data_IF_005812473144
#
_entry.id   IF_005812473144
#
_cell.length_a   1.000
_cell.length_b   1.000
_cell.length_c   1.000
_cell.angle_alpha   90.00
_cell.angle_beta   90.00
_cell.angle_gamma   90.00
#
_symmetry.space_group_name_H-M   'P 1'
#
loop_
_entity.id
_entity.type
_entity.pdbx_description
1 polymer ?
#
# COMPACT_ATOMS: atom_id res chain seq x y z
N UNK A 1 -12.74 -4.79 8.21
CA UNK A 1 -11.67 -3.54 8.44
C UNK A 1 -12.10 -2.74 7.74
N UNK A 2 -11.96 -1.15 8.07
CA UNK A 2 -11.92 0.20 6.75
C UNK A 2 -10.86 -0.08 6.64
N UNK A 3 -10.37 0.02 5.08
CA UNK A 3 -8.84 0.49 4.63
C UNK A 3 -9.17 2.35 5.04
N UNK A 4 -7.41 2.18 5.05
CA UNK A 4 -7.14 3.58 5.02
C UNK A 4 -6.11 4.61 4.27
N UNK A 5 -6.38 5.48 3.35
CA UNK A 5 -5.12 5.86 2.75
C UNK A 5 -4.57 6.63 3.54
N UNK A 6 -3.45 7.00 3.98
CA UNK A 6 -2.15 7.93 4.72
C UNK A 6 -1.23 8.13 3.70
N UNK A 7 -1.84 9.65 3.35
CA UNK A 7 -0.24 9.88 2.19
C UNK A 7 0.18 11.82 2.33
N UNK A 8 1.18 11.61 1.68
CA UNK A 8 1.69 13.38 2.04
C UNK A 8 1.79 13.74 0.23
N UNK A 9 2.17 14.94 0.32
CA UNK A 9 2.69 15.60 -0.96
C UNK A 9 3.97 15.56 -1.90
N UNK A 10 4.02 15.97 -2.47
CA UNK A 10 5.00 15.33 -3.57
C UNK A 10 6.47 16.42 -3.08
N UNK A 11 6.08 17.57 -2.20
CA UNK A 11 7.63 18.56 -1.57
C UNK A 11 7.22 18.42 -0.18
N UNK A 12 6.12 17.73 0.32
CA UNK A 12 5.98 17.61 1.75
C UNK A 12 7.69 17.42 2.64
N UNK A 13 8.52 16.52 2.52
CA UNK A 13 9.93 16.11 2.91
C UNK A 13 10.79 17.32 2.26
N UNK A 14 10.38 18.32 1.58
CA UNK A 14 11.31 19.34 0.86
C UNK A 14 12.38 19.88 1.82
N UNK A 15 11.53 20.29 3.14
CA UNK A 15 12.35 20.39 4.04
C UNK A 15 13.55 19.61 4.53
N UNK A 16 14.05 18.26 4.62
CA UNK A 16 14.18 17.27 4.84
C UNK A 16 16.00 17.44 4.59
N UNK A 17 16.97 17.65 5.10
CA UNK A 17 18.64 17.49 4.67
C UNK A 17 18.54 16.18 3.87
N UNK A 18 19.11 16.29 3.02
CA UNK A 18 19.85 14.64 1.97
C UNK A 18 20.48 14.49 3.38
N UNK A 19 21.45 14.52 4.11
CA UNK A 19 22.11 13.95 4.73
C UNK A 19 21.69 13.16 6.15
N UNK A 20 19.93 13.90 6.28
CA UNK A 20 19.12 13.28 6.99
C UNK A 20 18.38 12.10 6.40
N UNK A 21 18.53 11.96 5.19
CA UNK A 21 17.60 11.19 4.13
C UNK A 21 17.54 9.25 4.72
N UNK A 22 18.96 8.96 4.77
CA UNK A 22 18.38 7.59 5.57
C UNK A 22 18.62 7.24 6.89
N UNK A 23 18.30 8.20 7.48
CA UNK A 23 17.39 7.86 8.84
C UNK A 23 16.08 8.18 8.89
N UNK A 24 15.30 9.22 8.29
CA UNK A 24 14.39 9.01 7.81
C UNK A 24 13.61 7.97 7.13
N UNK A 25 14.46 7.28 6.17
CA UNK A 25 13.74 6.28 5.77
C UNK A 25 14.37 5.24 6.66
N UNK A 26 14.94 4.53 7.53
CA UNK A 26 15.03 4.09 8.91
C UNK A 26 13.66 3.82 9.35
N UNK A 27 13.59 5.18 10.07
CA UNK A 27 12.10 5.47 10.96
C UNK A 27 11.21 5.12 9.96
N UNK A 28 10.70 5.75 8.74
CA UNK A 28 9.62 5.24 8.33
C UNK A 28 9.20 3.50 7.95
N UNK A 29 10.76 2.98 7.57
CA UNK A 29 10.81 1.56 7.60
C UNK A 29 10.22 0.73 8.95
N UNK A 30 10.86 1.25 9.96
CA UNK A 30 10.26 0.83 11.53
C UNK A 30 8.80 0.77 11.76
N UNK A 31 8.54 1.89 11.68
CA UNK A 31 6.86 2.12 11.49
C UNK A 31 6.07 1.21 10.63
N UNK A 32 6.51 0.65 9.27
CA UNK A 32 5.70 -0.06 8.60
C UNK A 32 6.37 -1.37 9.05
N UNK A 33 7.24 -1.65 9.90
CA UNK A 33 7.15 -3.18 10.43
C UNK A 33 6.25 -3.12 11.50
N UNK A 34 6.34 -2.43 12.39
CA UNK A 34 5.31 -2.08 13.59
C UNK A 34 3.88 -2.64 12.79
N UNK A 35 3.28 -1.72 11.87
CA UNK A 35 1.80 -2.12 10.93
C UNK A 35 1.99 -3.66 10.49
N UNK A 36 3.32 -4.27 9.87
CA UNK A 36 2.92 -5.60 9.63
C UNK A 36 2.93 -6.40 11.17
N UNK A 37 3.58 -5.83 11.94
CA UNK A 37 3.71 -7.24 13.35
C UNK A 37 2.33 -6.64 13.82
N UNK A 38 1.64 -5.83 13.46
CA UNK A 38 -0.09 -5.67 13.84
C UNK A 38 -0.69 -6.03 13.28
N UNK A 39 -0.73 -6.76 11.86
CA UNK A 39 -1.33 -7.14 11.06
C UNK A 39 -2.40 -6.40 10.27
N UNK A 40 -2.20 -4.94 10.27
CA UNK A 40 -2.82 -3.71 9.43
C UNK A 40 -2.18 -3.38 8.32
N UNK A 41 -0.83 -3.39 7.59
CA UNK A 41 -0.64 -3.14 6.52
C UNK A 41 -0.74 -3.82 5.62
N UNK A 42 -1.41 -3.14 4.67
CA UNK A 42 -1.63 -3.50 3.49
C UNK A 42 -0.28 -2.95 2.08
N UNK A 43 -0.73 -1.94 2.11
CA UNK A 43 0.64 -1.21 1.06
C UNK A 43 1.27 0.19 1.83
N UNK A 44 2.74 0.28 1.62
CA UNK A 44 3.14 1.95 1.08
C UNK A 44 3.88 1.49 0.26
N UNK A 45 4.50 3.17 -0.11
CA UNK A 45 5.79 3.21 -1.06
C UNK A 45 6.13 4.98 -1.36
N UNK A 46 7.07 5.37 -1.58
CA UNK A 46 7.62 6.61 -2.10
C UNK A 46 6.87 6.42 -3.29
N UNK A 47 6.81 7.78 -3.88
CA UNK A 47 6.69 8.31 -5.14
C UNK A 47 8.35 8.72 -5.79
N UNK A 48 8.45 8.08 -6.89
CA UNK A 48 10.04 8.80 -7.82
C UNK A 48 9.71 10.05 -7.75
N UNK A 49 10.72 10.85 -7.93
CA UNK A 49 10.63 12.13 -8.12
C UNK A 49 11.04 12.62 -9.73
N UNK A 50 9.77 12.17 -10.31
CA UNK A 50 9.65 12.74 -11.86
C UNK A 50 8.66 12.94 -12.36
N UNK A 51 8.46 13.70 -13.11
CA UNK A 51 7.12 14.24 -13.62
C UNK A 51 6.41 12.94 -13.84
N UNK A 52 4.62 13.81 -13.40
CA UNK A 52 3.66 12.79 -13.64
C UNK A 52 3.38 12.93 -14.76
N UNK A 53 3.07 11.51 -15.66
CA UNK A 53 1.87 11.47 -16.94
C UNK A 53 0.95 11.50 -16.82
N UNK A 54 -0.19 12.24 -17.36
CA UNK A 54 -1.46 12.26 -17.49
C UNK A 54 -2.14 12.16 -18.73
N UNK A 55 -2.86 10.96 -18.01
CA UNK A 55 -4.01 10.53 -19.31
C UNK A 55 -4.82 10.60 -19.32
N UNK A 56 -5.83 11.80 -20.30
CA UNK A 56 -6.85 11.79 -20.93
C UNK A 56 -7.58 10.63 -20.86
N UNK A 57 -8.86 11.07 -21.01
CA UNK A 57 -9.65 9.53 -21.51
C UNK A 57 -10.32 9.01 -22.54
N UNK A 58 -9.76 10.03 -23.73
CA UNK A 58 -9.23 9.57 -24.77
C UNK A 58 -8.14 8.72 -25.14
N UNK A 59 -7.59 8.34 -24.15
CA UNK A 59 -5.93 8.07 -24.32
C UNK A 59 -4.82 8.98 -24.33
N UNK A 60 -4.85 10.37 -24.59
CA UNK A 60 -4.13 11.00 -25.34
C UNK A 60 -3.05 11.31 -23.32
N UNK A 61 -1.34 11.08 -23.83
CA UNK A 61 -0.94 11.54 -22.86
C UNK A 61 -0.15 13.09 -23.01
N UNK A 62 0.03 13.54 -21.47
CA UNK A 62 0.54 14.55 -21.03
C UNK A 62 1.75 14.50 -19.98
N UNK A 63 2.60 14.90 -19.91
CA UNK A 63 3.66 15.12 -19.39
C UNK A 63 3.27 16.21 -18.44
N UNK A 64 3.07 16.09 -17.10
CA UNK A 64 2.45 17.13 -16.08
C UNK A 64 3.97 17.88 -15.44
N UNK A 65 3.75 19.23 -14.93
CA UNK A 65 3.13 19.57 -13.30
C UNK A 65 1.52 18.83 -12.72
N UNK A 66 1.58 17.99 -12.09
CA UNK A 66 -0.19 17.89 -11.28
C UNK A 66 0.19 18.69 -9.83
N UNK A 67 -0.86 19.36 -9.52
CA UNK A 67 -0.85 20.33 -8.97
C UNK A 67 -0.87 19.78 -7.36
N UNK A 68 -1.22 18.59 -7.36
CA UNK A 68 -1.59 17.78 -6.15
C UNK A 68 -1.38 16.43 -6.18
N UNK A 69 -0.04 16.24 -7.06
CA UNK A 69 0.90 15.22 -7.14
C UNK A 69 1.22 14.35 -5.39
N UNK A 70 0.91 13.24 -5.54
CA UNK A 70 1.76 12.37 -3.91
C UNK A 70 3.03 11.96 -3.72
N UNK A 71 3.70 12.29 -2.71
CA UNK A 71 4.91 12.14 -2.90
C UNK A 71 5.25 10.26 -2.34
N UNK A 72 4.31 10.15 -1.42
CA UNK A 72 4.30 9.16 -0.84
C UNK A 72 2.83 8.73 -0.30
N UNK A 73 2.78 7.22 0.20
CA UNK A 73 1.75 6.61 0.70
C UNK A 73 1.85 5.30 1.84
N UNK A 74 0.67 5.19 2.76
CA UNK A 74 0.79 3.99 3.67
C UNK A 74 -0.99 3.63 3.51
N UNK A 75 -0.86 2.54 3.11
CA UNK A 75 -2.44 1.53 3.15
C UNK A 75 -2.26 0.98 4.47
N UNK A 76 -3.57 0.79 5.29
CA UNK A 76 -3.53 -0.06 6.06
C UNK A 76 -5.16 -0.12 6.59
N UNK A 77 -5.71 -1.08 7.45
CA UNK A 77 -6.85 -1.87 7.40
C UNK A 77 -6.37 -2.15 8.82
N UNK A 78 -7.65 -0.75 9.37
CA UNK A 78 -7.93 -0.76 10.90
C UNK A 78 -9.22 -0.88 11.25
N UNK A 79 -9.73 -1.00 12.54
CA UNK A 79 -11.09 -1.08 12.63
C UNK A 79 -11.86 0.44 13.11
N UNK A 80 -11.02 1.11 13.56
CA UNK A 80 -11.43 2.60 13.59
C UNK A 80 -10.63 3.57 12.67
N UNK A 81 -11.39 4.90 12.65
CA UNK A 81 -10.34 6.20 12.14
C UNK A 81 -9.30 6.45 13.35
N UNK A 82 -9.87 6.73 14.49
CA UNK A 82 -9.23 7.08 15.98
C UNK A 82 -7.49 6.06 15.83
N UNK A 83 -7.91 4.51 15.37
CA UNK A 83 -6.71 3.51 15.12
C UNK A 83 -5.82 4.29 13.95
N UNK A 84 -6.16 4.47 12.63
CA UNK A 84 -5.69 4.89 11.40
C UNK A 84 -5.20 6.21 12.06
N UNK A 85 -5.59 7.54 12.62
CA UNK A 85 -5.22 8.21 12.91
C UNK A 85 -3.85 8.38 13.97
N UNK A 86 -4.06 7.45 14.61
CA UNK A 86 -2.60 7.15 15.62
C UNK A 86 -1.67 6.16 14.69
N UNK A 87 -1.40 5.61 13.49
CA UNK A 87 -1.08 5.45 12.65
C UNK A 87 -0.04 6.70 11.93
N UNK A 88 -0.66 7.32 11.50
CA UNK A 88 -0.57 8.59 10.45
C UNK A 88 0.28 9.37 11.36
N UNK A 89 -0.17 9.41 12.91
CA UNK A 89 1.20 9.98 13.54
C UNK A 89 2.46 9.70 13.66
N UNK A 90 2.29 8.43 13.73
CA UNK A 90 3.66 7.61 13.66
C UNK A 90 4.62 7.70 12.29
N UNK A 91 3.93 7.74 11.64
CA UNK A 91 4.45 8.22 10.57
C UNK A 91 4.96 9.65 10.04
N UNK A 92 4.20 10.51 10.12
CA UNK A 92 4.14 12.05 10.49
C UNK A 92 5.52 11.63 11.18
N UNK A 93 5.42 11.46 12.31
CA UNK A 93 6.79 11.63 13.19
C UNK A 93 7.86 11.32 12.01
N UNK A 94 7.84 10.17 11.93
CA UNK A 94 9.27 9.60 11.04
C UNK A 94 9.26 10.00 9.58
N UNK A 95 8.34 10.55 8.59
CA UNK A 95 8.92 10.99 7.69
C UNK A 95 9.04 12.88 7.77
N UNK A 96 8.63 12.55 8.96
CA UNK A 96 8.72 14.84 9.50
C UNK A 96 8.07 15.51 8.86
N UNK A 97 6.87 15.07 8.11
CA UNK A 97 5.71 15.84 7.44
C UNK A 97 4.27 15.22 8.08
N UNK A 98 3.34 16.34 7.82
CA UNK A 98 2.20 15.95 7.78
C UNK A 98 1.53 14.91 7.10
N UNK A 99 0.49 13.93 7.17
CA UNK A 99 -0.35 13.23 6.63
C UNK A 99 -1.61 13.62 6.35
N UNK A 100 -2.41 13.21 5.28
CA UNK A 100 -3.44 13.15 5.16
C UNK A 100 -3.98 11.66 4.95
N UNK A 101 -5.22 11.79 6.14
CA UNK A 101 -5.71 10.50 6.10
C UNK A 101 -7.22 10.23 5.80
N UNK A 102 -7.58 9.82 4.67
CA UNK A 102 -9.00 9.20 4.01
C UNK A 102 -9.27 7.83 4.34
N UNK A 103 -10.44 7.60 4.72
CA UNK A 103 -10.98 6.07 4.67
C UNK A 103 -11.37 5.94 3.23
N UNK A 104 -11.10 4.97 2.22
CA UNK A 104 -11.78 3.81 1.52
C UNK A 104 -13.21 3.78 1.95
N UNK A 105 -13.63 4.25 0.36
CA UNK A 105 -14.79 3.73 0.63
C UNK A 105 -15.31 2.28 0.50
N UNK A 106 -16.45 1.80 0.98
CA UNK A 106 -16.56 -0.12 1.05
C UNK A 106 -17.06 -0.03 -0.50
N UNK A 107 -16.57 -1.24 -0.70
CA UNK A 107 -17.22 -1.85 -1.82
C UNK A 107 -17.06 -3.19 -2.35
N UNK A 108 -17.90 -3.47 -1.85
CA UNK A 108 -18.49 -5.44 -1.23
C UNK A 108 -18.21 -5.86 -2.95
N UNK A 109 -18.31 -5.18 -3.95
CA UNK A 109 -18.01 -6.19 -5.35
C UNK A 109 -16.42 -6.27 -5.47
N UNK A 110 -16.30 -4.96 -5.85
CA UNK A 110 -14.42 -5.06 -5.46
C UNK A 110 -14.25 -6.17 -4.68
N UNK A 111 -14.61 -6.11 -3.48
CA UNK A 111 -14.17 -6.92 -2.35
C UNK A 111 -14.27 -8.63 -2.90
N UNK A 112 -15.52 -8.76 -3.36
CA UNK A 112 -15.48 -9.99 -3.66
C UNK A 112 -14.72 -10.48 -4.82
N UNK A 113 -14.08 -9.82 -5.67
CA UNK A 113 -13.36 -10.11 -7.29
C UNK A 113 -12.33 -10.33 -6.17
N UNK A 114 -11.84 -9.46 -5.85
CA UNK A 114 -10.35 -9.67 -5.01
C UNK A 114 -10.10 -10.87 -4.21
N UNK A 115 -11.53 -11.62 -3.45
CA UNK A 115 -11.37 -12.81 -2.86
C UNK A 115 -10.98 -14.05 -4.08
N UNK A 116 -11.96 -13.76 -4.98
CA UNK A 116 -11.96 -14.61 -6.13
C UNK A 116 -10.65 -14.85 -7.03
N UNK A 117 -10.17 -13.88 -7.39
CA UNK A 117 -8.65 -13.79 -7.97
C UNK A 117 -7.44 -14.31 -6.59
N UNK A 118 -7.61 -14.61 -5.81
CA UNK A 118 -7.02 -15.33 -4.85
C UNK A 118 -7.23 -16.79 -4.67
N UNK A 119 -8.16 -17.36 -4.41
CA UNK A 119 -9.26 -18.60 -4.87
C UNK A 119 -8.18 -19.56 -5.47
N UNK A 120 -8.66 -19.38 -6.61
CA UNK A 120 -8.45 -20.36 -7.72
C UNK A 120 -6.87 -20.65 -7.92
N UNK A 121 -5.93 -19.76 -7.84
CA UNK A 121 -4.74 -20.12 -7.73
C UNK A 121 -4.42 -21.20 -6.82
N UNK A 122 -4.88 -21.02 -5.60
CA UNK A 122 -4.37 -22.00 -4.39
C UNK A 122 -5.37 -23.41 -4.64
N UNK A 123 -6.13 -23.50 -4.91
CA UNK A 123 -7.23 -24.59 -4.96
C UNK A 123 -6.87 -25.44 -6.56
N UNK A 124 -6.29 -24.54 -7.73
CA UNK A 124 -5.43 -25.00 -8.66
C UNK A 124 -4.32 -26.12 -8.08
N UNK A 125 -3.57 -25.33 -6.90
CA UNK A 125 -1.72 -25.90 -6.75
C UNK A 125 -2.43 -27.14 -5.61
N UNK A 126 -3.08 -27.00 -4.68
CA UNK A 126 -4.05 -28.08 -4.04
C UNK A 126 -4.55 -29.19 -4.68
N UNK A 127 -4.77 -28.92 -5.99
CA UNK A 127 -5.39 -29.69 -6.85
C UNK A 127 -4.65 -31.01 -7.48
N UNK A 128 -3.00 -30.03 -8.29
CA UNK A 128 -2.26 -30.42 -8.68
C UNK A 128 -1.10 -31.35 -8.13
N UNK A 129 -1.28 -30.73 -6.33
CA UNK A 129 -0.62 -31.31 -5.89
C UNK A 129 -1.49 -33.30 -5.31
N UNK A 130 -2.51 -32.88 -5.03
CA UNK A 130 -3.36 -34.01 -4.83
C UNK A 130 -3.15 -35.38 -6.09
N UNK A 131 -3.55 -34.54 -7.53
CA UNK A 131 -3.16 -35.55 -8.49
C UNK A 131 -1.73 -36.22 -8.83
N UNK A 132 -0.52 -35.34 -8.21
CA UNK A 132 0.95 -36.19 -8.22
C UNK A 132 0.91 -36.62 -7.00
N UNK A 133 0.11 -37.24 -6.05
CA UNK A 133 0.01 -38.02 -4.49
C UNK A 133 -0.59 -39.20 -5.11
N UNK A 134 -1.96 -38.73 -5.70
CA UNK A 134 -2.68 -40.39 -6.19
C UNK A 134 -2.11 -41.15 -7.05
N UNK A 135 -1.56 -40.06 -8.50
CA UNK A 135 -0.60 -40.86 -9.26
C UNK A 135 0.66 -42.03 -8.95
N UNK A 136 1.30 -41.46 -7.74
CA UNK A 136 2.25 -41.88 -6.76
C UNK A 136 1.78 -43.51 -6.22
N UNK A 137 0.44 -43.19 -5.62
CA UNK A 137 0.08 -44.35 -5.03
C UNK A 137 -0.67 -45.14 -5.89
N UNK A 138 -0.91 -44.99 -7.24
CA UNK A 138 -1.22 -45.89 -8.34
C UNK A 138 -0.42 -46.79 -8.69
N UNK A 139 1.32 -46.08 -8.70
CA UNK A 139 2.05 -46.87 -9.17
C UNK A 139 3.00 -47.57 -8.43
N UNK A 140 2.15 -47.99 -6.79
CA UNK A 140 2.55 -49.02 -6.39
C UNK A 140 1.68 -50.24 -6.13
#
# INVERSE_FOLDING_TARGET
MTQYLISFGAHAMDHVPDEDAPAVARAAHAVVQEAVNAGVYVSAGGLEDQPASIVATDGAVTDGPYPQAVGGFTLIGVPSREEALRWAAKIAAACRCAQEVRAIGADPELDAMLRQAKEPAVTSRLRIIQVVEGARASAH
#
